data_IF_824838354999
#
_entry.id   IF_824838354999
#
_cell.length_a   1.000
_cell.length_b   1.000
_cell.length_c   1.000
_cell.angle_alpha   90.00
_cell.angle_beta   90.00
_cell.angle_gamma   90.00
#
_symmetry.space_group_name_H-M   'P 1'
#
loop_
_entity.id
_entity.type
_entity.pdbx_description
1 polymer ?
#
# COMPACT_ATOMS: atom_id res chain seq x y z
N UNK A 1 -11.77 -12.10 29.15
CA UNK A 1 -10.56 -11.56 29.57
C UNK A 1 -9.16 -11.23 28.29
N UNK A 2 -9.46 -9.98 28.49
CA UNK A 2 -8.62 -9.40 26.97
C UNK A 2 -7.07 -9.74 27.23
N UNK A 3 -6.60 -10.91 26.74
CA UNK A 3 -4.92 -11.25 26.60
C UNK A 3 -4.65 -10.42 25.80
N UNK A 4 -3.79 -9.48 26.80
CA UNK A 4 -3.29 -8.47 26.04
C UNK A 4 -1.44 -9.12 25.52
N UNK A 5 -1.67 -9.40 23.92
CA UNK A 5 -0.97 -9.68 23.07
C UNK A 5 0.41 -8.67 23.49
N UNK A 6 1.44 -8.79 24.43
CA UNK A 6 2.83 -7.80 25.09
C UNK A 6 3.49 -7.44 24.03
N UNK A 7 4.11 -6.92 23.62
CA UNK A 7 5.44 -6.01 23.45
C UNK A 7 6.43 -7.43 22.82
N UNK A 8 6.29 -8.68 23.72
CA UNK A 8 7.21 -9.59 23.41
C UNK A 8 7.08 -10.20 22.09
N UNK A 9 5.44 -9.97 21.44
CA UNK A 9 5.30 -11.00 20.94
C UNK A 9 5.62 -10.13 19.20
N UNK A 10 5.82 -9.02 19.34
CA UNK A 10 5.91 -8.09 18.34
C UNK A 10 7.56 -8.45 17.97
N UNK A 11 8.54 -8.34 19.11
CA UNK A 11 9.33 -8.83 18.80
C UNK A 11 10.17 -9.80 18.69
N UNK A 12 9.41 -11.19 18.49
CA UNK A 12 9.72 -12.56 17.70
C UNK A 12 9.21 -12.18 16.38
N UNK A 13 8.12 -11.49 15.78
CA UNK A 13 8.20 -11.03 14.14
C UNK A 13 9.20 -10.38 13.93
N UNK A 14 9.72 -9.88 14.19
CA UNK A 14 11.11 -8.55 14.00
C UNK A 14 12.03 -9.54 13.42
N UNK A 15 12.57 -9.19 12.13
CA UNK A 15 13.82 -10.11 11.07
C UNK A 15 14.51 -8.36 11.22
N UNK A 16 15.63 -8.16 11.93
CA UNK A 16 16.43 -7.03 11.41
C UNK A 16 17.50 -7.41 10.12
N UNK A 17 17.29 -6.82 9.18
CA UNK A 17 17.77 -7.01 8.03
C UNK A 17 19.69 -5.95 7.76
N UNK A 18 20.51 -6.92 7.50
CA UNK A 18 21.76 -6.41 7.17
C UNK A 18 22.64 -6.45 5.51
N UNK A 19 21.95 -7.21 4.87
CA UNK A 19 22.25 -6.64 3.66
C UNK A 19 20.70 -6.75 2.58
N UNK A 20 21.25 -6.43 1.50
CA UNK A 20 20.11 -6.33 0.90
C UNK A 20 19.66 -7.53 -0.01
N UNK A 21 20.78 -8.60 0.39
CA UNK A 21 20.20 -10.14 -0.42
C UNK A 21 19.66 -10.64 0.69
N UNK A 22 19.18 -9.91 2.22
CA UNK A 22 18.40 -11.22 3.13
C UNK A 22 17.19 -11.70 3.04
N UNK A 23 16.86 -13.30 3.04
CA UNK A 23 15.46 -13.70 2.33
C UNK A 23 14.17 -12.51 3.14
N UNK A 24 12.99 -12.70 1.73
CA UNK A 24 12.34 -12.25 2.47
C UNK A 24 12.06 -10.53 2.02
N UNK A 25 13.71 -9.43 1.57
CA UNK A 25 13.08 -8.49 1.64
C UNK A 25 12.94 -7.96 -0.08
N UNK A 26 12.91 -9.13 -0.91
CA UNK A 26 12.93 -8.64 -1.99
C UNK A 26 11.75 -8.33 -2.74
N UNK A 27 10.81 -8.60 -1.44
CA UNK A 27 9.02 -8.19 -1.64
C UNK A 27 8.93 -6.42 -1.79
N UNK A 28 10.65 -5.94 -1.21
CA UNK A 28 10.38 -4.29 -0.64
C UNK A 28 11.28 -3.95 -2.13
N UNK A 29 12.52 -4.36 -2.94
CA UNK A 29 13.43 -3.83 -3.56
C UNK A 29 12.28 -3.43 -4.71
N UNK A 30 13.17 -2.55 -5.46
CA UNK A 30 12.56 -1.82 -7.03
C UNK A 30 11.97 -2.71 -7.94
N UNK A 31 10.95 -3.24 -7.39
CA UNK A 31 9.86 -4.21 -8.63
C UNK A 31 9.34 -2.91 -9.77
N UNK A 32 9.81 -3.37 -10.83
CA UNK A 32 8.66 -2.82 -12.01
C UNK A 32 7.23 -2.72 -11.82
N UNK A 33 6.77 -1.91 -12.29
CA UNK A 33 4.92 -2.24 -12.21
C UNK A 33 4.29 -3.23 -12.28
N UNK A 34 5.25 -4.22 -13.77
CA UNK A 34 4.37 -5.07 -14.46
C UNK A 34 4.68 -6.39 -13.37
N UNK A 35 6.02 -6.23 -12.37
CA UNK A 35 6.23 -7.23 -11.18
C UNK A 35 5.26 -7.05 -10.31
N UNK A 36 5.13 -5.96 -9.76
CA UNK A 36 3.91 -5.43 -8.80
C UNK A 36 2.67 -5.88 -9.18
N UNK A 37 2.10 -5.93 -10.39
CA UNK A 37 1.03 -6.13 -11.00
C UNK A 37 0.79 -7.82 -11.45
N UNK A 38 1.95 -8.05 -11.37
CA UNK A 38 1.93 -9.76 -11.95
C UNK A 38 0.76 -10.26 -13.09
N UNK A 39 0.96 -9.48 -14.03
CA UNK A 39 -0.46 -10.07 -15.02
C UNK A 39 -0.52 -11.43 -15.69
N UNK A 40 -0.04 -11.80 -15.26
CA UNK A 40 0.21 -13.54 -16.10
C UNK A 40 -0.55 -14.54 -14.18
N UNK A 41 -0.22 -13.66 -13.34
CA UNK A 41 -0.78 -14.66 -11.90
C UNK A 41 -1.22 -13.01 -11.41
N UNK A 42 -2.37 -13.06 -11.91
CA UNK A 42 -3.28 -11.99 -10.64
C UNK A 42 -2.65 -11.98 -9.08
N UNK A 43 -3.40 -13.51 -8.71
CA UNK A 43 -3.51 -13.49 -7.26
C UNK A 43 -2.45 -13.17 -6.79
N UNK A 44 -0.72 -12.93 -7.39
CA UNK A 44 0.36 -12.92 -6.49
C UNK A 44 0.53 -11.23 -7.08
N UNK A 45 -0.25 -10.63 -7.48
CA UNK A 45 0.36 -8.87 -7.51
C UNK A 45 -0.04 -8.53 -6.29
N UNK A 46 1.34 -7.68 -6.14
CA UNK A 46 1.15 -6.93 -5.02
C UNK A 46 0.84 -5.22 -4.88
N UNK A 47 0.57 -5.10 -3.83
CA UNK A 47 0.80 -3.41 -3.76
C UNK A 47 1.69 -3.46 -2.75
N UNK A 48 2.32 -2.14 -2.70
CA UNK A 48 3.32 -1.51 -1.81
C UNK A 48 2.67 -0.06 -0.80
N UNK A 49 2.16 -0.46 -0.04
CA UNK A 49 1.26 0.63 0.83
C UNK A 49 2.37 1.74 1.87
N UNK A 50 2.55 3.51 1.06
CA UNK A 50 3.25 3.85 2.01
C UNK A 50 2.72 4.71 3.40
N UNK A 51 3.41 4.56 4.61
CA UNK A 51 2.79 5.64 5.25
C UNK A 51 1.83 4.87 6.12
N UNK A 52 1.76 5.34 7.58
CA UNK A 52 1.16 4.44 8.80
C UNK A 52 -0.40 4.90 7.96
N UNK A 53 -0.69 5.90 7.82
CA UNK A 53 -2.17 6.18 7.22
C UNK A 53 -2.88 5.91 5.69
N UNK A 54 -1.95 5.84 5.47
CA UNK A 54 -2.42 4.48 3.52
C UNK A 54 -2.15 3.44 3.97
N UNK A 55 -1.50 2.83 5.00
CA UNK A 55 -1.57 1.59 5.57
C UNK A 55 -3.11 0.89 6.26
N UNK A 56 -3.32 2.05 7.04
CA UNK A 56 -4.65 1.60 7.76
C UNK A 56 -5.98 1.81 7.01
N UNK A 57 -6.07 2.63 5.50
CA UNK A 57 -6.81 2.80 4.58
C UNK A 57 -6.75 1.68 3.64
N UNK A 58 -5.50 1.05 3.14
CA UNK A 58 -5.46 -0.23 3.25
C UNK A 58 -6.19 -1.62 3.95
N UNK A 59 -5.79 -1.74 4.96
CA UNK A 59 -6.16 -2.32 5.74
C UNK A 59 -7.98 -2.42 5.99
N UNK A 60 -8.17 -1.43 6.66
CA UNK A 60 -9.79 -1.37 6.57
C UNK A 60 -10.94 -1.27 4.88
N UNK A 61 -9.86 -1.20 3.98
CA UNK A 61 -10.17 -1.64 2.65
C UNK A 61 -10.35 -3.40 2.63
N UNK A 62 -9.69 -3.69 3.45
CA UNK A 62 -9.49 -5.54 3.14
C UNK A 62 -8.73 -5.68 2.53
N UNK A 63 -7.63 -5.13 2.25
CA UNK A 63 -6.13 -5.65 1.45
C UNK A 63 -5.51 -6.21 2.69
N UNK A 64 -5.03 -7.44 2.52
CA UNK A 64 -4.10 -8.33 2.60
C UNK A 64 -2.62 -8.30 3.18
N UNK A 65 -2.35 -7.78 4.47
CA UNK A 65 -1.08 -7.45 4.41
C UNK A 65 -0.35 -9.00 4.22
N UNK A 66 1.55 -8.98 3.53
CA UNK A 66 2.02 -9.91 3.47
C UNK A 66 3.92 -9.61 4.34
N UNK A 67 4.14 -8.38 4.63
CA UNK A 67 5.46 -8.27 5.18
C UNK A 67 5.00 -6.67 5.66
N UNK A 68 5.63 -6.41 7.15
CA UNK A 68 6.29 -4.75 6.84
C UNK A 68 7.41 -4.50 7.13
N UNK A 69 7.95 -3.13 6.33
CA UNK A 69 9.57 -2.63 6.48
C UNK A 69 9.43 -0.89 7.04
N UNK A 70 10.03 -1.61 8.66
CA UNK A 70 10.55 -0.20 8.83
C UNK A 70 11.82 0.56 9.51
N UNK A 71 12.14 1.43 9.51
CA UNK A 71 13.27 1.83 10.67
C UNK A 71 12.69 0.99 12.23
N UNK A 72 13.76 0.10 12.79
CA UNK A 72 13.70 0.36 14.58
C UNK A 72 13.13 1.20 15.66
N UNK A 73 13.38 2.38 15.38
CA UNK A 73 12.58 3.08 15.79
C UNK A 73 11.12 3.45 15.75
N UNK A 74 10.42 2.58 14.67
CA UNK A 74 9.02 3.24 14.42
C UNK A 74 8.27 1.65 14.52
N UNK A 75 8.93 0.57 15.80
CA UNK A 75 8.11 -0.64 15.98
C UNK A 75 7.60 -0.04 17.36
N UNK A 76 8.16 0.35 18.11
CA UNK A 76 7.35 1.23 19.22
C UNK A 76 6.91 2.50 19.29
N UNK A 77 6.62 3.08 17.96
CA UNK A 77 6.26 4.46 17.77
C UNK A 77 4.70 4.18 16.92
N UNK A 78 5.36 4.98 15.69
CA UNK A 78 4.03 5.19 14.65
C UNK A 78 3.53 3.89 13.82
N UNK A 79 4.95 2.49 14.05
CA UNK A 79 4.50 1.25 13.32
C UNK A 79 3.25 0.46 14.14
N UNK A 80 3.69 0.80 15.51
CA UNK A 80 3.17 -0.22 16.91
C UNK A 80 1.36 -0.64 16.26
N UNK A 81 0.58 0.61 15.96
CA UNK A 81 -0.89 0.00 15.62
C UNK A 81 -0.65 -0.51 14.48
N UNK A 82 0.08 -0.49 13.30
CA UNK A 82 -0.11 -1.42 12.47
C UNK A 82 0.60 -2.78 12.20
N UNK A 83 1.19 -3.01 13.02
CA UNK A 83 1.84 -4.28 13.83
C UNK A 83 1.09 -5.17 13.93
N UNK A 84 -0.17 -4.63 15.33
CA UNK A 84 -0.71 -4.92 15.85
C UNK A 84 -2.07 -5.63 14.89
N UNK A 85 -2.55 -4.68 14.05
CA UNK A 85 -3.48 -5.00 12.82
C UNK A 85 -3.06 -6.45 12.29
N UNK A 86 -1.87 -5.63 11.73
CA UNK A 86 -1.22 -6.80 10.54
C UNK A 86 -0.98 -8.53 10.84
N UNK A 87 -1.68 -8.49 12.47
CA UNK A 87 -1.32 -10.13 12.70
C UNK A 87 -0.21 -10.30 12.70
N UNK A 88 0.51 -11.69 12.18
CA UNK A 88 1.27 -12.88 11.99
C UNK A 88 2.24 -12.38 10.72
N UNK A 89 2.71 -11.92 10.65
CA UNK A 89 3.48 -11.34 9.40
C UNK A 89 4.79 -11.21 9.96
N UNK A 90 5.90 -11.55 9.09
CA UNK A 90 7.32 -10.36 9.04
C UNK A 90 7.15 -9.26 9.34
N UNK A 91 8.04 -8.41 10.45
CA UNK A 91 8.41 -7.13 10.13
C UNK A 91 9.76 -6.92 10.11
N UNK A 92 10.28 -6.61 8.94
CA UNK A 92 11.66 -6.63 8.58
C UNK A 92 11.95 -4.97 8.60
N UNK A 93 13.39 -5.13 9.52
CA UNK A 93 13.91 -3.72 10.10
C UNK A 93 15.15 -3.49 9.70
N UNK A 94 15.40 -2.12 9.61
CA UNK A 94 17.18 -1.92 9.30
C UNK A 94 17.31 -0.85 9.65
N UNK A 95 18.40 -0.27 9.15
CA UNK A 95 19.18 0.81 9.24
C UNK A 95 18.97 1.99 7.73
N UNK A 96 18.16 3.50 8.48
CA UNK A 96 18.00 4.30 7.17
C UNK A 96 18.55 3.98 6.18
N UNK A 97 20.28 4.14 5.81
CA UNK A 97 20.82 4.01 4.79
C UNK A 97 20.24 2.99 3.99
N UNK A 98 20.68 1.68 4.70
CA UNK A 98 20.05 0.58 3.99
C UNK A 98 18.88 0.47 3.15
N UNK A 99 17.76 0.78 4.15
CA UNK A 99 16.42 1.14 3.52
C UNK A 99 16.17 1.47 2.36
N UNK A 100 16.64 2.65 1.95
CA UNK A 100 16.69 3.65 1.33
C UNK A 100 17.47 3.22 0.13
N UNK A 101 18.46 2.08 0.28
CA UNK A 101 19.11 1.39 -0.86
C UNK A 101 18.06 0.22 -1.37
N UNK A 102 17.62 -0.48 -0.50
CA UNK A 102 16.37 -1.28 -1.33
C UNK A 102 15.45 -0.69 -1.83
N UNK A 103 14.88 0.24 -1.36
CA UNK A 103 13.52 0.76 -1.73
C UNK A 103 13.88 1.59 -3.00
N UNK A 104 15.26 1.74 -3.08
CA UNK A 104 15.47 2.92 -3.94
C UNK A 104 15.37 4.74 -3.57
N UNK A 105 15.10 4.95 -2.34
CA UNK A 105 14.28 6.26 -2.19
C UNK A 105 14.53 6.30 -0.55
N UNK A 106 14.77 7.75 0.17
CA UNK A 106 14.71 7.29 1.62
C UNK A 106 13.47 7.36 2.27
N UNK A 107 12.61 6.48 2.85
CA UNK A 107 11.15 6.23 3.41
C UNK A 107 11.34 7.41 4.34
N UNK A 108 10.36 8.12 3.74
CA UNK A 108 10.41 9.94 4.42
C UNK A 108 9.13 9.79 5.84
N UNK A 109 8.11 8.17 5.57
CA UNK A 109 7.42 8.39 6.53
C UNK A 109 7.12 7.12 7.25
N UNK A 110 8.32 6.32 7.41
CA UNK A 110 8.76 5.57 8.24
C UNK A 110 8.44 3.94 8.22
N UNK A 111 7.36 3.92 7.22
CA UNK A 111 6.73 2.15 7.27
C UNK A 111 6.17 2.20 6.22
N UNK A 112 6.44 0.98 5.32
CA UNK A 112 6.17 0.62 4.22
C UNK A 112 5.32 -1.56 4.72
N UNK A 113 3.97 -1.04 4.00
CA UNK A 113 3.79 -2.69 3.91
C UNK A 113 3.67 -3.39 2.60
N UNK A 114 3.99 -4.56 1.86
CA UNK A 114 3.51 -5.09 0.88
C UNK A 114 2.27 -5.72 1.17
N UNK A 115 1.47 -5.62 0.36
CA UNK A 115 -0.28 -6.19 0.61
C UNK A 115 -0.60 -6.83 -0.54
N UNK A 116 -1.25 -8.01 -0.66
CA UNK A 116 -2.05 -8.01 -1.74
C UNK A 116 -2.59 -7.93 -2.23
N UNK A 117 -3.05 -7.83 -3.83
CA UNK A 117 -3.73 -7.21 -4.54
C UNK A 117 -5.18 -8.12 -4.71
N UNK A 118 -6.48 -7.11 -4.61
CA UNK A 118 -7.46 -8.34 -4.57
C UNK A 118 -7.76 -8.31 -5.93
N UNK A 119 -8.78 -9.30 -6.49
CA UNK A 119 -9.39 -9.55 -7.37
C UNK A 119 -9.99 -8.46 -8.10
N UNK A 120 -10.21 -8.13 -9.20
CA UNK A 120 -11.10 -6.68 -9.80
C UNK A 120 -12.11 -7.54 -10.03
N UNK A 121 -13.51 -6.96 -10.11
CA UNK A 121 -15.06 -7.14 -10.27
C UNK A 121 -15.07 -7.59 -11.49
N UNK A 122 -15.58 -7.93 -12.37
CA UNK A 122 -15.97 -7.41 -14.09
C UNK A 122 -16.62 -6.40 -13.95
N UNK A 123 -16.09 -5.77 -15.39
CA UNK A 123 -17.05 -4.61 -16.09
C UNK A 123 -18.41 -4.52 -15.91
N UNK A 124 -19.10 -5.79 -16.32
CA UNK A 124 -20.42 -5.73 -15.95
C UNK A 124 -20.88 -5.89 -14.32
N UNK A 125 -20.18 -6.50 -13.99
CA UNK A 125 -20.98 -6.65 -12.41
C UNK A 125 -20.40 -5.08 -11.62
N UNK A 126 -19.77 -4.66 -12.18
CA UNK A 126 -19.31 -2.88 -12.03
C UNK A 126 -20.48 -2.13 -12.69
N UNK A 127 -20.59 -2.33 -13.72
CA UNK A 127 -21.96 -1.48 -14.35
C UNK A 127 -23.18 -1.89 -14.03
N UNK A 128 -23.33 -2.77 -13.20
CA UNK A 128 -24.67 -3.20 -13.25
C UNK A 128 -25.34 -2.79 -11.74
N UNK A 129 -24.34 -1.86 -11.06
CA UNK A 129 -24.15 -1.48 -9.80
C UNK A 129 -24.01 -0.19 -9.84
N UNK A 130 -23.28 0.77 -10.69
CA UNK A 130 -23.05 1.28 -10.76
C UNK A 130 -23.68 2.35 -11.31
N UNK A 131 -24.11 4.09 -10.73
CA UNK A 131 -25.19 4.89 -11.40
C UNK A 131 -24.12 5.93 -12.29
N UNK A 132 -22.97 6.64 -11.66
CA UNK A 132 -21.89 7.13 -12.10
C UNK A 132 -20.80 6.44 -12.21
N UNK A 133 -20.13 6.66 -13.37
CA UNK A 133 -19.01 5.82 -14.03
C UNK A 133 -17.78 6.86 -14.65
N UNK A 134 -16.89 6.47 -14.52
CA UNK A 134 -16.13 7.17 -15.12
C UNK A 134 -14.98 6.59 -15.83
N UNK A 135 -14.78 6.76 -17.21
CA UNK A 135 -14.04 6.15 -17.95
C UNK A 135 -12.45 7.07 -17.92
N UNK A 136 -11.59 6.34 -18.29
CA UNK A 136 -9.90 6.86 -18.48
C UNK A 136 -9.16 6.13 -18.97
N UNK A 137 -8.94 6.82 -20.55
CA UNK A 137 -8.57 6.14 -21.52
C UNK A 137 -6.97 7.00 -21.73
N UNK A 138 -5.85 5.87 -21.57
CA UNK A 138 -4.50 6.55 -21.72
C UNK A 138 -3.76 7.52 -21.46
N UNK A 139 -4.20 7.92 -19.65
CA UNK A 139 -3.87 8.59 -18.92
C UNK A 139 -2.27 7.54 -18.02
N UNK A 140 -1.49 7.83 -18.41
CA UNK A 140 -0.05 7.58 -18.21
C UNK A 140 0.34 7.88 -16.64
N UNK A 141 0.07 9.30 -16.60
CA UNK A 141 0.84 9.88 -15.40
C UNK A 141 0.14 9.47 -13.62
N UNK A 142 1.07 8.60 -13.46
CA UNK A 142 0.55 8.48 -11.77
C UNK A 142 -0.09 9.84 -11.02
N UNK A 143 0.17 10.69 -10.96
CA UNK A 143 -0.02 11.79 -10.52
C UNK A 143 -1.51 11.99 -10.95
N UNK A 144 -1.30 12.77 -11.56
CA UNK A 144 -3.07 12.58 -12.97
C UNK A 144 -3.78 11.67 -12.85
N UNK A 145 -3.86 10.18 -12.39
CA UNK A 145 -4.16 9.23 -12.35
C UNK A 145 -4.93 8.98 -10.54
N UNK A 146 -3.84 9.42 -9.39
CA UNK A 146 -4.47 9.44 -8.33
C UNK A 146 -4.94 10.65 -7.86
N UNK A 147 -5.03 11.76 -8.57
CA UNK A 147 -5.98 13.14 -8.64
C UNK A 147 -7.27 12.31 -8.81
N UNK A 148 -7.45 11.84 -10.50
CA UNK A 148 -8.77 12.11 -10.60
C UNK A 148 -9.03 10.45 -9.53
N UNK A 149 -8.78 9.38 -9.26
CA UNK A 149 -9.22 9.00 -8.16
C UNK A 149 -9.60 9.40 -6.85
N UNK A 150 -9.09 10.27 -6.52
CA UNK A 150 -9.50 11.52 -5.20
C UNK A 150 -10.49 12.31 -5.52
N UNK A 151 -10.44 12.73 -7.00
CA UNK A 151 -11.76 13.49 -7.03
C UNK A 151 -12.99 12.83 -7.50
N UNK A 152 -12.84 11.80 -8.29
CA UNK A 152 -14.44 11.02 -8.27
C UNK A 152 -14.93 10.38 -6.90
N UNK A 153 -13.82 10.16 -5.99
CA UNK A 153 -14.63 9.60 -4.65
C UNK A 153 -15.08 10.93 -4.19
N UNK A 154 -14.46 12.12 -4.44
CA UNK A 154 -15.36 13.18 -3.55
C UNK A 154 -16.98 13.28 -3.95
N UNK A 155 -16.56 13.09 -5.27
CA UNK A 155 -17.53 13.83 -6.39
C UNK A 155 -18.90 12.57 -6.07
N UNK A 156 -18.39 10.87 -5.60
CA UNK A 156 -19.24 10.64 -5.31
C UNK A 156 -19.58 9.55 -6.65
N UNK A 157 -18.53 9.64 -7.24
CA UNK A 157 -18.52 8.48 -8.06
C UNK A 157 -18.69 6.99 -7.96
N UNK A 158 -19.75 6.02 -8.51
CA UNK A 158 -19.85 4.69 -8.13
C UNK A 158 -18.45 3.97 -8.65
N UNK A 159 -17.76 4.42 -9.90
CA UNK A 159 -17.17 3.15 -10.21
C UNK A 159 -15.97 3.80 -11.23
N UNK A 160 -14.40 3.77 -11.34
CA UNK A 160 -14.04 4.00 -11.96
C UNK A 160 -13.50 2.57 -13.35
N UNK A 161 -14.06 2.85 -14.70
CA UNK A 161 -13.04 2.48 -15.52
C UNK A 161 -11.76 2.46 -16.22
N UNK A 162 -10.65 1.57 -16.32
CA UNK A 162 -9.57 2.33 -16.77
C UNK A 162 -8.48 1.50 -17.98
N UNK A 163 -8.55 2.14 -19.02
CA UNK A 163 -7.75 1.31 -20.47
C UNK A 163 -6.65 0.75 -19.81
N UNK A 164 -6.45 -0.35 -20.50
CA UNK A 164 -4.88 -1.11 -20.43
C UNK A 164 -3.50 -0.19 -20.40
N UNK A 165 -4.03 0.74 -21.27
CA UNK A 165 -2.78 1.61 -21.83
C UNK A 165 -2.13 2.63 -20.85
N UNK A 166 -3.62 2.79 -19.42
CA UNK A 166 -3.60 3.81 -18.35
C UNK A 166 -2.82 3.23 -17.33
N UNK A 167 -1.91 4.63 -16.75
CA UNK A 167 -1.01 3.98 -15.26
C UNK A 167 -1.85 3.19 -14.60
N UNK A 168 -1.01 2.50 -13.32
CA UNK A 168 -2.17 1.44 -13.04
C UNK A 168 -2.06 2.63 -11.19
N UNK A 169 -3.70 2.36 -10.92
CA UNK A 169 -4.00 3.07 -9.50
C UNK A 169 -3.26 2.71 -8.72
N UNK A 170 -3.18 0.97 -8.56
CA UNK A 170 -2.06 1.18 -7.14
C UNK A 170 -0.74 1.10 -6.98
N UNK A 171 -0.77 1.77 -8.17
CA UNK A 171 1.47 2.25 -7.95
C UNK A 171 1.25 3.08 -7.20
N UNK A 172 2.40 2.84 -6.30
CA UNK A 172 2.62 3.52 -5.25
C UNK A 172 2.45 5.44 -5.23
N UNK A 173 3.01 5.75 -6.67
CA UNK A 173 2.97 7.38 -6.49
C UNK A 173 1.17 7.93 -6.63
N UNK A 174 0.07 6.81 -7.17
CA UNK A 174 -0.77 7.14 -7.59
C UNK A 174 -1.62 7.00 -6.59
N UNK A 175 -1.15 6.00 -5.46
CA UNK A 175 -1.95 5.99 -3.87
C UNK A 175 -1.48 6.52 -3.38
N UNK A 176 -0.19 7.32 -3.34
CA UNK A 176 0.26 8.40 -2.21
C UNK A 176 -0.57 9.66 -2.80
N UNK A 177 -1.21 10.06 -3.85
CA UNK A 177 -2.13 11.20 -4.51
C UNK A 177 -3.05 10.87 -4.05
N UNK A 178 -3.61 10.18 -4.25
CA UNK A 178 -5.29 9.93 -3.67
C UNK A 178 -5.12 9.98 -2.06
N UNK A 179 -4.15 9.82 -1.51
CA UNK A 179 -4.94 9.82 0.08
C UNK A 179 -4.35 10.12 1.10
N UNK A 180 -3.03 11.19 0.49
CA UNK A 180 -2.46 12.12 1.56
C UNK A 180 -3.42 13.41 1.41
N UNK A 181 -3.96 13.85 0.06
CA UNK A 181 -4.66 14.44 -0.01
C UNK A 181 -6.17 14.88 0.82
N UNK A 182 -6.40 13.59 1.18
CA UNK A 182 -7.90 13.58 1.93
C UNK A 182 -7.66 13.85 3.13
N UNK A 183 -6.51 13.98 3.76
CA UNK A 183 -6.75 13.95 5.68
C UNK A 183 -6.25 15.70 5.62
N UNK A 184 -5.62 15.98 4.67
CA UNK A 184 -5.49 18.10 4.79
C UNK A 184 -6.57 18.83 4.90
N UNK A 185 -7.61 18.74 4.00
CA UNK A 185 -9.02 19.04 3.96
C UNK A 185 -10.41 18.66 5.14
N UNK A 186 -9.71 17.57 6.24
CA UNK A 186 -10.75 17.83 7.31
C UNK A 186 -9.88 18.51 7.93
N UNK A 187 -8.96 19.06 8.42
CA UNK A 187 -8.23 19.70 9.46
C UNK A 187 -8.79 20.93 9.71
N UNK A 188 -8.93 21.40 8.17
CA UNK A 188 -9.08 22.90 7.92
C UNK A 188 -11.25 23.24 8.04
N UNK A 189 -11.88 22.25 8.30
CA UNK A 189 -13.50 22.46 8.81
C UNK A 189 -13.90 22.78 10.40
#
# INVERSE_FOLDING_TARGET
>A
RSVSRGLGDVYKRQIEISSLTDSGVEIFSTLTEAQLRNRIEPDKGLLIAESPKVIHVALNAGYEPLALLCEQKHITGDAAGIIERCGDIPVYTGERKLLATLTGYTLTRGVLCAMRRRALPSVEEVCRKARRIVVIEGVVDATNIGAIFRSAAALGIDAILLTRNSCDPLNRRAVRVCLLYTSDAADEL
#
